data_IF_361022564103
#
_entry.id   IF_361022564103
#
_cell.length_a   1.000
_cell.length_b   1.000
_cell.length_c   1.000
_cell.angle_alpha   90.00
_cell.angle_beta   90.00
_cell.angle_gamma   90.00
#
_symmetry.space_group_name_H-M   'P 1'
#
loop_
_entity.id
_entity.type
_entity.pdbx_description
1 polymer ?
#
# COMPACT_ATOMS: atom_id res chain seq x y z
N UNK A 1 6.42 -30.73 -2.95
CA UNK A 1 6.47 -29.03 -2.57
C UNK A 1 6.86 -29.53 -1.04
N UNK A 2 7.86 -28.66 -0.36
CA UNK A 2 8.35 -28.64 1.37
C UNK A 2 8.27 -27.52 1.96
N UNK A 3 7.19 -27.14 2.33
CA UNK A 3 7.25 -25.52 3.31
C UNK A 3 7.79 -25.58 4.34
N UNK A 4 8.59 -24.74 4.38
CA UNK A 4 9.51 -24.25 5.59
C UNK A 4 8.90 -23.04 5.97
N UNK A 5 9.39 -23.00 7.92
CA UNK A 5 8.57 -21.98 8.32
C UNK A 5 9.61 -20.53 8.75
N UNK A 6 9.25 -19.55 8.49
CA UNK A 6 9.91 -18.38 8.92
C UNK A 6 10.56 -18.69 10.59
N UNK A 7 11.67 -18.09 10.64
CA UNK A 7 12.37 -18.62 11.87
C UNK A 7 12.08 -17.47 12.71
N UNK A 8 11.57 -16.18 12.23
CA UNK A 8 11.91 -15.43 13.23
C UNK A 8 10.85 -14.16 12.13
N UNK A 9 9.58 -13.84 12.97
CA UNK A 9 8.17 -13.53 12.74
C UNK A 9 7.48 -12.66 13.76
N UNK A 10 7.31 -11.13 13.64
CA UNK A 10 6.56 -10.51 14.78
C UNK A 10 5.05 -11.97 15.07
N UNK A 11 4.55 -11.57 16.55
CA UNK A 11 3.31 -12.36 16.59
C UNK A 11 2.16 -11.15 16.01
N UNK A 12 2.23 -9.82 15.61
CA UNK A 12 1.41 -9.57 14.61
C UNK A 12 0.77 -10.74 13.33
N UNK A 13 -0.95 -9.98 13.30
CA UNK A 13 -1.28 -10.65 12.03
C UNK A 13 -1.38 -9.97 10.63
N UNK A 14 -0.19 -10.46 10.02
CA UNK A 14 -0.10 -10.24 8.77
C UNK A 14 -1.65 -9.72 7.54
N UNK A 15 -1.46 -8.59 6.66
CA UNK A 15 -2.76 -8.01 6.27
C UNK A 15 -2.60 -8.32 4.95
N UNK A 16 -1.35 -8.01 4.44
CA UNK A 16 -1.34 -8.04 2.97
C UNK A 16 0.24 -8.61 2.99
N UNK A 17 0.61 -9.55 1.56
CA UNK A 17 2.10 -9.55 1.10
C UNK A 17 2.15 -9.36 -0.33
N UNK A 18 3.02 -8.77 -0.74
CA UNK A 18 3.46 -7.69 -1.76
C UNK A 18 5.10 -8.49 -2.20
N UNK A 19 5.40 -9.07 -3.56
CA UNK A 19 6.37 -9.50 -4.37
C UNK A 19 6.81 -8.23 -4.92
N UNK A 20 8.29 -7.36 -4.42
CA UNK A 20 8.41 -6.40 -5.28
C UNK A 20 10.12 -7.18 -5.47
N UNK A 21 10.44 -6.86 -6.59
CA UNK A 21 12.12 -7.11 -6.86
C UNK A 21 12.67 -8.05 -6.23
N UNK A 22 11.77 -9.19 -6.33
CA UNK A 22 12.70 -10.67 -5.37
C UNK A 22 12.42 -10.43 -3.90
N UNK A 23 12.27 -9.43 -3.32
CA UNK A 23 11.76 -9.18 -1.80
C UNK A 23 9.74 -9.62 -1.47
N UNK A 24 10.00 -9.85 -0.08
CA UNK A 24 8.45 -10.08 0.10
C UNK A 24 8.17 -8.65 1.00
N UNK A 25 6.86 -7.93 0.60
CA UNK A 25 6.84 -6.36 1.91
C UNK A 25 5.33 -7.28 2.34
N UNK A 26 5.31 -6.76 3.58
CA UNK A 26 4.45 -7.39 4.67
C UNK A 26 3.32 -5.76 4.99
N UNK A 27 2.55 -6.20 5.24
CA UNK A 27 1.81 -5.02 6.17
C UNK A 27 1.44 -6.18 7.14
N UNK A 28 0.97 -5.38 8.51
CA UNK A 28 0.54 -6.25 9.34
C UNK A 28 -1.08 -5.02 10.18
N UNK A 29 -1.52 -5.89 10.99
CA UNK A 29 -2.81 -5.30 11.79
C UNK A 29 -2.78 -4.47 12.71
N UNK A 30 -1.21 -4.13 13.59
CA UNK A 30 -0.72 -2.95 13.56
C UNK A 30 -0.08 -1.89 12.95
N UNK A 31 -0.41 -2.34 12.02
CA UNK A 31 -0.09 -0.78 10.34
C UNK A 31 1.57 -0.71 10.55
N UNK A 32 2.04 -1.81 10.53
CA UNK A 32 3.26 -1.67 10.68
C UNK A 32 3.82 -2.32 9.21
N UNK A 33 5.06 -1.97 8.54
CA UNK A 33 5.78 -2.65 7.55
C UNK A 33 7.48 -3.48 7.50
N UNK A 34 7.11 -4.40 7.06
CA UNK A 34 8.00 -5.37 7.31
C UNK A 34 8.87 -5.61 5.67
N UNK A 35 9.75 -6.15 5.55
CA UNK A 35 10.68 -6.34 4.37
C UNK A 35 10.77 -7.98 4.85
N UNK A 36 10.50 -8.94 4.27
CA UNK A 36 10.94 -10.50 4.37
C UNK A 36 11.93 -10.75 3.05
N UNK A 37 13.44 -10.98 3.41
CA UNK A 37 14.47 -11.97 2.60
C UNK A 37 14.33 -12.93 2.41
N UNK A 38 13.92 -13.22 1.41
CA UNK A 38 13.51 -14.88 0.59
C UNK A 38 14.51 -15.64 1.49
N UNK A 39 15.89 -15.32 0.94
CA UNK A 39 16.82 -16.11 1.41
C UNK A 39 17.46 -16.61 3.12
N UNK A 40 17.69 -15.34 4.03
CA UNK A 40 17.41 -15.36 5.34
C UNK A 40 16.00 -15.58 5.89
N UNK A 41 15.20 -15.57 5.26
CA UNK A 41 13.88 -15.91 5.69
C UNK A 41 13.59 -14.66 7.47
N UNK A 42 14.51 -13.41 7.57
CA UNK A 42 14.03 -12.91 8.54
C UNK A 42 13.84 -11.45 7.97
N UNK A 43 12.84 -10.91 9.13
CA UNK A 43 12.24 -9.64 9.29
C UNK A 43 12.50 -8.67 9.26
N UNK A 44 13.18 -7.82 8.07
CA UNK A 44 13.85 -6.21 8.52
C UNK A 44 12.58 -5.19 8.60
N UNK A 45 12.07 -4.29 9.46
CA UNK A 45 11.16 -3.50 9.70
C UNK A 45 11.74 -1.99 8.80
N UNK A 46 10.56 -1.62 8.15
CA UNK A 46 10.91 -0.09 7.57
C UNK A 46 10.04 0.42 8.06
N UNK A 47 10.87 1.43 8.84
CA UNK A 47 10.06 2.41 9.45
C UNK A 47 9.69 3.35 8.44
N UNK A 48 8.29 3.58 8.73
CA UNK A 48 7.44 4.72 7.75
C UNK A 48 7.87 6.00 8.17
N UNK A 49 8.17 6.85 7.26
CA UNK A 49 8.64 8.66 7.39
C UNK A 49 8.41 9.44 8.71
N UNK A 50 7.15 8.85 9.08
CA UNK A 50 6.76 9.08 10.52
C UNK A 50 5.62 8.70 10.73
N UNK A 51 5.52 8.30 12.09
CA UNK A 51 4.54 7.59 12.79
C UNK A 51 3.18 8.03 12.67
N UNK A 52 2.00 7.81 11.68
CA UNK A 52 0.64 8.06 11.64
C UNK A 52 -0.20 7.07 12.53
N UNK A 53 -1.10 7.61 12.82
CA UNK A 53 -2.44 6.45 13.35
C UNK A 53 -3.23 6.18 11.82
N UNK A 54 -2.60 5.51 10.73
CA UNK A 54 -2.79 5.54 9.50
C UNK A 54 -3.47 3.87 8.93
N UNK A 55 -4.20 3.35 8.36
CA UNK A 55 -4.09 2.26 7.66
C UNK A 55 -3.43 2.17 6.25
N UNK A 56 -2.50 1.30 5.98
CA UNK A 56 -1.61 1.37 5.11
C UNK A 56 -1.64 -0.08 4.20
N UNK A 57 -1.51 0.07 3.14
CA UNK A 57 -1.99 -0.26 1.68
C UNK A 57 -0.54 -0.44 1.30
N UNK A 58 0.03 -1.87 0.61
CA UNK A 58 0.55 -1.89 -0.41
C UNK A 58 0.65 -1.90 -2.01
N UNK A 59 0.75 -1.15 -2.56
CA UNK A 59 0.25 -1.15 -4.19
C UNK A 59 1.56 -1.42 -5.24
N UNK A 60 1.71 -2.05 -5.63
CA UNK A 60 2.70 -2.59 -6.46
C UNK A 60 2.53 -1.69 -8.42
N UNK A 61 3.25 -1.32 -8.65
CA UNK A 61 3.08 -1.00 -9.95
C UNK A 61 3.53 -1.54 -10.66
N UNK A 62 2.74 -2.07 -11.64
CA UNK A 62 2.95 -2.57 -13.20
C UNK A 62 4.33 -4.00 -13.10
N UNK A 63 4.95 -4.60 -14.07
CA UNK A 63 6.35 -5.18 -13.60
C UNK A 63 7.04 -4.91 -12.95
N UNK A 64 7.14 -4.66 -11.84
CA UNK A 64 8.39 -4.58 -10.56
C UNK A 64 8.88 -3.36 -10.63
N UNK A 65 8.39 -2.52 -11.27
CA UNK A 65 9.15 -0.85 -11.53
C UNK A 65 9.34 0.02 -9.79
N UNK A 66 7.72 -0.09 -9.62
CA UNK A 66 7.73 1.28 -8.21
C UNK A 66 6.53 -0.10 -7.68
N UNK A 67 7.24 0.46 -6.04
CA UNK A 67 6.30 0.07 -5.23
C UNK A 67 5.65 1.07 -4.31
N UNK A 68 4.33 1.45 -4.06
CA UNK A 68 3.19 2.78 -3.28
C UNK A 68 2.99 2.30 -1.61
N UNK A 69 3.55 2.97 -0.88
CA UNK A 69 2.54 2.85 0.25
C UNK A 69 1.74 4.07 0.73
N UNK A 70 0.53 3.71 0.65
CA UNK A 70 -1.00 4.33 0.27
C UNK A 70 -1.47 4.57 2.09
N UNK A 71 -1.36 5.63 2.58
CA UNK A 71 -1.52 5.74 4.50
C UNK A 71 -2.88 6.38 4.16
N UNK A 72 -4.01 5.84 4.77
CA UNK A 72 -5.39 6.72 4.96
C UNK A 72 -5.22 6.65 6.52
N UNK A 73 -5.11 8.10 6.44
CA UNK A 73 -5.02 8.75 8.19
C UNK A 73 -6.34 9.03 8.85
N UNK A 74 -6.54 8.44 9.69
CA UNK A 74 -7.24 8.00 11.05
C UNK A 74 -7.37 9.24 11.82
N UNK A 75 -8.80 9.63 11.55
CA UNK A 75 -8.94 10.85 13.07
C UNK A 75 -8.84 10.74 14.37
N UNK A 76 -8.12 11.46 15.37
CA UNK A 76 -7.56 10.95 16.70
C UNK A 76 -9.00 10.76 17.18
N UNK A 77 -10.14 11.97 17.16
CA UNK A 77 -11.26 11.51 17.50
C UNK A 77 -12.46 11.94 16.49
N UNK A 78 -13.58 11.54 16.76
CA UNK A 78 -15.15 11.82 15.81
C UNK A 78 -15.20 10.81 14.88
N UNK A 79 -16.26 10.59 14.06
CA UNK A 79 -17.16 9.83 13.49
C UNK A 79 -16.06 9.59 12.42
N UNK A 80 -16.00 8.06 11.67
CA UNK A 80 -14.94 7.98 10.67
C UNK A 80 -16.10 7.95 9.95
N UNK A 81 -15.56 9.27 8.94
CA UNK A 81 -16.14 9.44 7.54
C UNK A 81 -15.08 8.89 6.70
N UNK A 82 -14.73 7.82 6.10
CA UNK A 82 -14.01 7.25 5.06
C UNK A 82 -13.93 7.88 3.57
N UNK A 83 -14.39 8.95 3.29
CA UNK A 83 -14.99 9.51 1.99
C UNK A 83 -13.96 11.00 2.41
N UNK A 84 -13.61 11.25 3.54
CA UNK A 84 -12.71 12.81 3.76
C UNK A 84 -11.28 12.61 4.36
N UNK A 85 -11.13 10.78 4.69
CA UNK A 85 -9.71 10.80 5.43
C UNK A 85 -8.67 11.70 4.16
N UNK A 86 -8.01 12.10 4.58
CA UNK A 86 -6.14 12.53 4.52
C UNK A 86 -5.60 11.10 3.50
N UNK A 87 -5.12 10.86 2.51
CA UNK A 87 -4.47 10.01 2.37
C UNK A 87 -2.70 10.51 2.11
N UNK A 88 -1.88 9.80 2.21
CA UNK A 88 -0.46 9.83 1.93
C UNK A 88 0.24 8.95 1.17
N UNK A 89 0.50 9.31 0.37
CA UNK A 89 1.22 8.20 -1.00
C UNK A 89 2.59 8.24 -0.80
N UNK A 90 3.21 7.27 -0.49
CA UNK A 90 4.90 7.33 -0.50
C UNK A 90 5.37 6.09 -1.02
N UNK A 91 6.15 6.28 -2.29
CA UNK A 91 7.18 5.46 -3.12
C UNK A 91 8.61 4.52 -2.31
N UNK A 92 8.63 3.71 -2.58
CA UNK A 92 9.54 2.84 -2.03
C UNK A 92 10.77 3.30 -2.85
N UNK A 93 12.06 4.04 -1.96
CA UNK A 93 13.34 3.65 -2.23
C UNK A 93 13.65 2.66 -2.29
N UNK A 94 13.84 1.51 -3.20
CA UNK A 94 14.83 0.36 -2.92
C UNK A 94 16.21 0.27 -2.61
N UNK A 95 17.29 1.06 -2.62
CA UNK A 95 18.85 1.14 -2.35
C UNK A 95 18.59 1.80 -0.89
N UNK A 96 18.29 3.13 -0.94
CA UNK A 96 17.85 3.72 0.76
C UNK A 96 16.91 2.39 1.65
N UNK A 97 16.46 1.84 1.15
CA UNK A 97 15.31 0.67 2.13
C UNK A 97 14.21 1.81 2.70
N UNK A 98 13.81 2.88 2.48
CA UNK A 98 12.76 4.12 2.82
C UNK A 98 11.80 4.22 2.05
N UNK A 99 11.01 4.73 2.75
CA UNK A 99 9.79 5.47 1.89
C UNK A 99 9.84 6.68 1.43
N UNK A 100 9.32 7.46 0.92
CA UNK A 100 9.50 8.65 0.37
C UNK A 100 7.91 9.25 0.43
N UNK A 101 7.49 10.00 0.67
CA UNK A 101 6.47 10.58 0.11
C UNK A 101 6.43 11.43 -1.62
N UNK A 102 5.50 11.57 -1.93
CA UNK A 102 5.41 11.68 -3.15
C UNK A 102 4.20 12.48 -3.35
N UNK A 103 4.01 13.78 -4.14
CA UNK A 103 3.12 14.28 -4.54
C UNK A 103 2.05 13.94 -5.52
N UNK A 104 2.76 13.17 -7.07
CA UNK A 104 1.64 12.64 -8.01
C UNK A 104 2.55 11.00 -7.58
N UNK A 105 1.69 9.89 -8.67
CA UNK A 105 1.85 8.44 -8.64
C UNK A 105 2.18 8.34 -10.13
N UNK A 106 2.55 9.40 -10.62
CA UNK A 106 3.20 9.64 -12.26
C UNK A 106 1.89 9.23 -13.25
N UNK A 107 0.94 9.92 -13.18
CA UNK A 107 -0.42 9.62 -13.76
C UNK A 107 -1.10 8.35 -13.26
N UNK A 108 -0.87 7.39 -12.45
CA UNK A 108 -1.33 6.01 -12.64
C UNK A 108 -2.50 6.78 -11.29
N UNK A 109 -3.52 5.52 -11.65
CA UNK A 109 -4.78 5.25 -10.89
C UNK A 109 -4.22 3.88 -9.93
N UNK A 110 -4.50 4.47 -8.58
CA UNK A 110 -3.76 3.19 -7.06
C UNK A 110 -5.27 2.74 -7.26
N UNK A 111 -5.61 1.15 -7.46
CA UNK A 111 -7.14 0.72 -6.80
C UNK A 111 -6.59 -0.28 -5.43
N UNK A 112 -7.25 0.55 -4.77
CA UNK A 112 -7.05 -0.56 -2.99
C UNK A 112 -8.33 -1.12 -3.18
N UNK A 113 -8.52 -3.03 -2.36
CA UNK A 113 -9.19 -3.30 -2.61
C UNK A 113 -9.37 -4.85 -2.00
N UNK A 114 -10.85 -5.18 -1.97
CA UNK A 114 -10.77 -6.60 -1.12
C UNK A 114 -10.03 -7.59 -2.33
N UNK A 115 -9.76 -7.56 -3.66
CA UNK A 115 -8.96 -8.14 -4.44
C UNK A 115 -7.49 -8.21 -4.46
N UNK A 116 -7.08 -7.16 -3.44
CA UNK A 116 -5.93 -7.12 -4.23
C UNK A 116 -5.39 -5.61 -4.38
N UNK A 117 -4.15 -5.46 -4.25
CA UNK A 117 -3.92 -3.59 -4.34
C UNK A 117 -2.99 -3.71 -5.87
N UNK A 118 -3.93 -2.75 -6.91
CA UNK A 118 -2.70 -2.75 -8.21
C UNK A 118 -2.63 -1.25 -8.50
N UNK A 119 -1.72 -0.63 -9.63
CA UNK A 119 -1.78 0.60 -10.73
C UNK A 119 -2.12 -0.05 -11.26
N UNK A 120 -2.81 1.03 -12.53
CA UNK A 120 -2.43 0.91 -14.03
C UNK A 120 -2.27 2.27 -14.03
N UNK A 121 -1.72 2.92 -15.59
CA UNK A 121 -1.39 3.73 -16.22
C UNK A 121 -3.25 4.73 -16.41
N UNK A 122 -3.30 5.86 -16.23
CA UNK A 122 -4.80 6.65 -16.19
C UNK A 122 -5.35 6.18 -17.78
N UNK A 123 -4.21 6.42 -19.20
CA UNK A 123 -4.21 6.23 -20.32
C UNK A 123 -4.71 4.88 -20.57
N UNK A 124 -4.45 4.00 -19.97
CA UNK A 124 -5.29 2.46 -20.11
C UNK A 124 -6.63 2.27 -19.95
N UNK A 125 -7.17 3.32 -18.97
CA UNK A 125 -8.67 2.90 -18.42
C UNK A 125 -9.54 3.72 -19.89
N UNK A 126 -10.72 3.36 -20.22
CA UNK A 126 -11.45 3.57 -20.79
C UNK A 126 -11.76 5.33 -20.76
N UNK A 127 -11.81 5.84 -21.94
CA UNK A 127 -12.68 7.19 -22.00
C UNK A 127 -13.86 6.77 -21.26
N UNK A 128 -13.90 8.08 -20.24
CA UNK A 128 -14.94 8.15 -19.59
C UNK A 128 -15.40 7.68 -18.55
N UNK A 129 -14.63 7.06 -18.06
CA UNK A 129 -14.75 6.06 -17.02
C UNK A 129 -14.78 6.63 -15.74
N UNK A 130 -14.45 8.10 -15.32
CA UNK A 130 -14.37 9.25 -14.26
C UNK A 130 -12.96 9.09 -13.63
N UNK A 131 -11.88 8.34 -14.02
CA UNK A 131 -10.72 8.36 -12.97
C UNK A 131 -9.88 9.18 -14.40
N UNK A 132 -9.12 9.68 -13.49
CA UNK A 132 -8.32 10.49 -13.86
C UNK A 132 -6.66 10.07 -13.64
N UNK A 133 -5.75 10.52 -13.89
CA UNK A 133 -4.05 10.36 -13.39
C UNK A 133 -3.79 10.89 -12.01
N UNK A 134 -2.97 10.37 -11.50
CA UNK A 134 -2.85 10.46 -10.07
C UNK A 134 -4.07 10.61 -9.43
N UNK A 135 -4.74 9.38 -8.85
CA UNK A 135 -6.20 8.81 -8.13
C UNK A 135 -6.11 7.51 -7.43
N UNK A 136 -6.40 7.90 -6.84
CA UNK A 136 -6.75 6.54 -5.46
C UNK A 136 -8.50 6.07 -5.70
N UNK A 137 -8.55 4.84 -5.59
CA UNK A 137 -9.58 4.19 -5.64
C UNK A 137 -9.94 3.40 -4.55
N UNK A 138 -10.70 3.05 -3.94
CA UNK A 138 -10.71 2.35 -2.80
C UNK A 138 -11.97 1.79 -3.17
N UNK A 139 -11.65 -0.22 -2.78
CA UNK A 139 -13.35 -0.71 -3.35
C UNK A 139 -13.46 -1.74 -2.50
N UNK A 140 -14.54 -2.03 -1.95
CA UNK A 140 -15.31 -2.35 -1.05
C UNK A 140 -14.65 -2.21 0.53
N UNK A 141 -14.90 -0.80 0.70
CA UNK A 141 -14.59 -0.21 1.97
C UNK A 141 -15.71 -0.46 2.41
N UNK A 142 -15.88 -0.03 4.14
CA UNK A 142 -16.26 -0.22 4.78
C UNK A 142 -17.93 0.33 4.60
N UNK A 143 -18.87 -0.83 4.63
CA UNK A 143 -20.33 -1.16 4.24
C UNK A 143 -20.40 -0.86 2.43
N UNK A 144 -19.32 -1.63 1.96
CA UNK A 144 -18.72 -1.82 0.60
C UNK A 144 -19.02 -1.10 -0.31
N UNK A 145 -18.63 0.33 0.40
CA UNK A 145 -18.84 1.46 -0.27
C UNK A 145 -17.43 1.35 -1.24
N UNK A 146 -17.52 2.07 -2.31
CA UNK A 146 -16.27 2.73 -3.40
C UNK A 146 -16.06 4.42 -2.68
N UNK A 147 -14.80 4.62 -2.48
CA UNK A 147 -14.16 5.86 -2.32
C UNK A 147 -13.07 6.36 -3.10
N UNK A 148 -13.26 7.41 -3.87
CA UNK A 148 -12.39 8.15 -4.86
C UNK A 148 -11.86 9.22 -4.27
N UNK A 149 -10.82 9.30 -4.31
CA UNK A 149 -9.71 10.45 -4.05
C UNK A 149 -8.85 10.98 -5.02
N UNK A 150 -8.81 11.88 -4.85
CA UNK A 150 -7.75 12.96 -6.09
C UNK A 150 -6.75 12.92 -5.46
N UNK A 151 -5.45 13.06 -5.97
CA UNK A 151 -4.07 13.19 -5.44
C UNK A 151 -3.07 14.05 -5.93
#
# INVERSE_FOLDING_TARGET
>A
MRWVKLKKFSDASYEDIVNFRGRFYVTTLNKDVFVIDPYSLDEIPLMPLQPLRSVKYLVPSGNDDELFLVEKILPSRGVLDFSRLACRVSKLNDEAGTWVEVSDVGGRVLFIGYLGNVSCCAKELPDGCGLSGDSLLFTGGPGNVTYFYKY
#
